data_IF_099699453886
#
_entry.id   IF_099699453886
#
_cell.length_a   1.000
_cell.length_b   1.000
_cell.length_c   1.000
_cell.angle_alpha   90.00
_cell.angle_beta   90.00
_cell.angle_gamma   90.00
#
_symmetry.space_group_name_H-M   'P 1'
#
loop_
_entity.id
_entity.type
_entity.pdbx_description
1 polymer ?
#
# COMPACT_ATOMS: atom_id res chain seq x y z
N UNK A 1 -14.50 -11.29 -12.37
CA UNK A 1 -16.03 -11.71 -12.34
C UNK A 1 -16.57 -10.81 -11.16
N UNK A 2 -17.87 -10.41 -12.03
CA UNK A 2 -18.66 -9.49 -11.51
C UNK A 2 -19.21 -10.32 -10.32
N UNK A 3 -20.00 -9.69 -8.74
CA UNK A 3 -20.73 -10.31 -7.92
C UNK A 3 -22.11 -10.97 -8.35
N UNK A 4 -22.52 -10.13 -9.59
CA UNK A 4 -23.58 -10.59 -10.22
C UNK A 4 -23.34 -12.15 -11.37
N UNK A 5 -22.18 -12.27 -11.72
CA UNK A 5 -21.59 -13.56 -12.49
C UNK A 5 -21.66 -14.16 -11.19
N UNK A 6 -21.50 -14.57 -10.01
CA UNK A 6 -20.90 -15.29 -8.78
C UNK A 6 -22.38 -15.81 -8.12
N UNK A 7 -23.37 -14.91 -7.85
CA UNK A 7 -24.65 -14.70 -7.69
C UNK A 7 -25.12 -15.56 -9.03
N UNK A 8 -25.12 -15.52 -10.00
CA UNK A 8 -25.75 -16.30 -10.95
C UNK A 8 -25.44 -17.67 -11.08
N UNK A 9 -23.65 -17.77 -11.00
CA UNK A 9 -23.20 -18.86 -11.29
C UNK A 9 -23.58 -19.98 -10.09
N UNK A 10 -23.84 -19.29 -8.37
CA UNK A 10 -24.39 -20.31 -7.23
C UNK A 10 -25.93 -20.44 -7.50
N UNK A 11 -26.34 -19.41 -8.05
CA UNK A 11 -28.23 -19.76 -7.89
C UNK A 11 -28.21 -21.04 -9.61
N UNK A 12 -27.35 -21.57 -10.28
CA UNK A 12 -27.39 -22.21 -11.32
C UNK A 12 -26.76 -23.44 -10.78
N UNK A 13 -25.73 -23.55 -10.23
CA UNK A 13 -25.51 -24.76 -8.89
C UNK A 13 -26.52 -25.17 -7.88
N UNK A 14 -26.80 -24.10 -7.13
CA UNK A 14 -28.06 -24.93 -6.35
C UNK A 14 -29.36 -25.51 -6.98
N UNK A 15 -29.57 -24.83 -8.38
CA UNK A 15 -30.87 -25.57 -9.02
C UNK A 15 -30.18 -26.83 -9.92
N UNK A 16 -29.00 -26.97 -10.22
CA UNK A 16 -28.54 -28.42 -10.80
C UNK A 16 -28.57 -29.01 -9.75
N UNK A 17 -28.35 -29.22 -8.33
CA UNK A 17 -27.96 -29.46 -7.79
C UNK A 17 -29.50 -29.88 -6.71
N UNK A 18 -30.42 -29.30 -6.78
CA UNK A 18 -32.01 -29.69 -6.41
C UNK A 18 -32.17 -30.89 -7.40
N UNK A 19 -32.33 -30.62 -8.64
CA UNK A 19 -32.44 -31.84 -9.61
C UNK A 19 -32.48 -33.34 -8.90
N UNK A 20 -31.40 -33.57 -8.29
CA UNK A 20 -30.82 -34.70 -7.71
C UNK A 20 -31.56 -34.85 -6.20
N UNK A 21 -31.95 -33.80 -5.62
CA UNK A 21 -32.75 -34.39 -4.09
C UNK A 21 -34.06 -34.39 -3.94
N UNK A 22 -34.56 -34.73 -3.42
CA UNK A 22 -36.08 -34.99 -3.15
C UNK A 22 -36.91 -33.43 -2.30
N UNK A 23 -38.12 -33.21 -2.86
CA UNK A 23 -38.06 -31.95 -1.98
C UNK A 23 -37.75 -31.44 -0.92
N UNK A 24 -37.67 -32.55 -0.36
CA UNK A 24 -37.54 -31.83 1.44
C UNK A 24 -35.91 -31.32 1.62
N UNK A 25 -35.55 -32.82 0.77
CA UNK A 25 -33.72 -32.48 0.87
C UNK A 25 -33.59 -31.27 0.21
N UNK A 26 -34.06 -30.60 -0.66
CA UNK A 26 -34.16 -29.60 -1.58
C UNK A 26 -34.49 -28.31 -0.02
N UNK A 27 -35.15 -28.62 0.49
CA UNK A 27 -35.93 -27.65 1.56
C UNK A 27 -34.69 -27.59 3.02
N UNK A 28 -34.14 -28.48 2.98
CA UNK A 28 -33.67 -28.62 4.04
C UNK A 28 -32.25 -27.50 3.86
N UNK A 29 -31.18 -28.23 2.23
CA UNK A 29 -30.18 -27.53 1.87
C UNK A 29 -30.82 -25.63 1.82
N UNK A 30 -31.84 -25.30 1.43
CA UNK A 30 -32.26 -23.96 1.52
C UNK A 30 -32.51 -23.39 2.78
N UNK A 31 -32.16 -24.22 3.62
CA UNK A 31 -32.99 -23.87 4.86
C UNK A 31 -31.46 -23.68 5.58
N UNK A 32 -30.73 -24.92 5.54
CA UNK A 32 -28.82 -24.48 6.17
C UNK A 32 -27.98 -23.23 5.32
N UNK A 33 -28.53 -23.53 3.88
CA UNK A 33 -27.90 -22.32 2.70
C UNK A 33 -28.16 -20.45 3.81
N UNK A 34 -29.66 -20.49 3.86
CA UNK A 34 -29.73 -19.27 4.63
C UNK A 34 -29.45 -19.05 6.45
N UNK A 35 -29.33 -19.92 6.81
CA UNK A 35 -29.04 -19.93 8.14
C UNK A 35 -27.40 -19.51 8.04
N UNK A 36 -26.65 -20.21 7.17
CA UNK A 36 -24.91 -19.80 6.96
C UNK A 36 -25.04 -18.54 6.32
N UNK A 37 -25.86 -18.01 5.54
CA UNK A 37 -25.53 -16.43 4.94
C UNK A 37 -26.10 -15.81 6.11
N UNK A 38 -26.83 -15.70 6.78
CA UNK A 38 -27.46 -15.08 7.61
C UNK A 38 -26.32 -15.12 9.16
N UNK A 39 -25.71 -16.03 9.05
CA UNK A 39 -24.65 -16.32 10.24
C UNK A 39 -23.17 -15.16 8.83
N UNK A 40 -23.06 -15.37 8.32
CA UNK A 40 -22.20 -14.67 7.47
C UNK A 40 -22.06 -13.16 7.37
N UNK A 41 -23.79 -13.00 7.03
CA UNK A 41 -23.80 -11.30 7.47
C UNK A 41 -23.44 -10.68 8.85
N UNK A 42 -24.22 -11.60 9.88
CA UNK A 42 -24.10 -10.92 11.21
C UNK A 42 -22.73 -10.87 11.48
N UNK A 43 -21.66 -11.38 11.16
CA UNK A 43 -20.29 -11.66 10.95
C UNK A 43 -19.78 -9.81 10.25
N UNK A 44 -20.23 -9.95 9.08
CA UNK A 44 -19.68 -8.77 8.45
C UNK A 44 -20.61 -7.72 9.45
N UNK A 45 -21.62 -7.25 9.51
CA UNK A 45 -21.83 -6.45 10.51
C UNK A 45 -21.57 -6.11 11.99
N UNK A 46 -21.20 -7.48 12.50
CA UNK A 46 -20.35 -7.20 14.03
C UNK A 46 -18.94 -6.43 13.64
N UNK A 47 -18.39 -7.52 12.61
CA UNK A 47 -16.85 -6.77 12.20
C UNK A 47 -16.85 -5.12 12.29
N UNK A 48 -17.50 -4.72 11.10
CA UNK A 48 -18.29 -3.46 10.91
C UNK A 48 -18.46 -2.55 11.87
N UNK A 49 -19.19 -2.98 12.89
CA UNK A 49 -19.63 -2.34 14.22
C UNK A 49 -18.51 -1.92 14.83
N UNK A 50 -17.57 -3.17 15.35
CA UNK A 50 -16.37 -3.23 16.12
C UNK A 50 -15.41 -2.34 15.42
N UNK A 51 -14.91 -2.15 14.28
CA UNK A 51 -14.08 -1.46 13.86
C UNK A 51 -14.73 0.22 13.59
N UNK A 52 -16.11 0.07 13.40
CA UNK A 52 -16.44 1.78 13.51
C UNK A 52 -16.59 2.69 15.05
N UNK A 53 -16.48 1.28 15.99
CA UNK A 53 -16.43 1.83 17.56
C UNK A 53 -15.32 2.44 17.76
N UNK A 54 -14.36 1.59 17.18
CA UNK A 54 -12.38 1.75 17.66
C UNK A 54 -12.12 2.58 17.10
N UNK A 55 -12.63 3.40 15.48
CA UNK A 55 -12.00 4.32 14.60
C UNK A 55 -12.77 5.72 15.58
N UNK A 56 -14.11 5.15 15.91
CA UNK A 56 -14.57 6.64 16.82
C UNK A 56 -14.06 6.78 17.54
N UNK A 57 -13.65 6.14 18.68
CA UNK A 57 -12.99 6.24 19.76
C UNK A 57 -11.65 7.02 19.67
N UNK A 58 -10.61 6.38 18.20
CA UNK A 58 -9.67 7.40 17.93
C UNK A 58 -10.13 8.24 17.56
N UNK A 59 -11.47 8.98 16.86
CA UNK A 59 -11.47 10.27 16.51
C UNK A 59 -11.48 11.20 17.50
N UNK A 60 -12.15 10.82 18.23
CA UNK A 60 -12.46 11.39 20.04
C UNK A 60 -11.53 11.28 21.03
N UNK A 61 -10.56 10.82 20.94
CA UNK A 61 -9.39 10.56 21.51
C UNK A 61 -8.71 12.10 22.27
N UNK A 62 -8.78 12.27 23.49
CA UNK A 62 -8.73 13.58 24.11
C UNK A 62 -6.36 13.67 24.28
N UNK A 63 -6.20 12.17 24.68
CA UNK A 63 -5.32 12.30 25.43
C UNK A 63 -4.27 11.11 24.62
N UNK A 64 -2.82 11.77 24.27
CA UNK A 64 -1.97 10.82 23.47
C UNK A 64 -2.04 9.31 24.08
N UNK A 65 -2.24 9.28 25.18
CA UNK A 65 -2.15 7.61 25.86
C UNK A 65 -2.83 6.95 25.36
N UNK A 66 -4.12 7.68 24.87
CA UNK A 66 -5.04 6.66 24.69
C UNK A 66 -4.84 6.05 23.46
N UNK A 67 -3.88 6.35 22.59
CA UNK A 67 -3.78 6.09 21.35
C UNK A 67 -3.34 4.56 21.31
N UNK A 68 -2.27 3.73 22.19
CA UNK A 68 -1.92 2.65 22.14
C UNK A 68 -2.36 1.73 22.53
N UNK A 69 -3.43 2.07 23.26
CA UNK A 69 -4.70 0.93 23.48
C UNK A 69 -5.17 0.43 22.65
N UNK A 70 -5.89 1.69 21.79
CA UNK A 70 -6.64 1.73 20.47
C UNK A 70 -6.19 0.93 19.58
N UNK A 71 -4.66 1.07 19.33
CA UNK A 71 -4.12 0.21 18.04
C UNK A 71 -4.28 -1.08 18.86
N UNK A 72 -3.77 -1.48 20.01
CA UNK A 72 -3.64 -2.75 20.26
C UNK A 72 -5.09 -3.96 20.28
N UNK A 73 -6.12 -2.87 20.20
CA UNK A 73 -7.39 -3.28 20.21
C UNK A 73 -7.87 -3.23 18.53
N UNK A 74 -7.50 -2.70 17.70
CA UNK A 74 -7.87 -2.40 16.56
C UNK A 74 -6.70 -3.57 15.52
N UNK A 75 -5.54 -4.42 16.52
CA UNK A 75 -4.62 -4.82 15.62
C UNK A 75 -5.67 -6.11 16.27
N UNK A 76 -5.67 -6.63 17.06
CA UNK A 76 -6.58 -7.68 17.59
C UNK A 76 -7.87 -7.80 16.68
N UNK A 77 -8.88 -6.79 16.53
CA UNK A 77 -9.37 -7.17 15.29
C UNK A 77 -9.33 -7.70 14.16
N UNK A 78 -8.63 -6.72 13.70
CA UNK A 78 -8.15 -6.63 11.67
C UNK A 78 -7.16 -8.16 11.75
N UNK A 79 -6.20 -8.39 12.55
CA UNK A 79 -6.03 -10.06 12.86
C UNK A 79 -7.11 -10.93 12.80
N UNK A 80 -8.14 -10.81 13.83
CA UNK A 80 -9.32 -11.66 13.77
C UNK A 80 -10.23 -12.00 12.79
N UNK A 81 -10.08 -10.78 12.24
CA UNK A 81 -11.08 -10.54 10.50
C UNK A 81 -10.50 -11.29 9.21
N UNK A 82 -8.93 -11.04 9.41
CA UNK A 82 -8.31 -11.61 8.31
C UNK A 82 -7.88 -13.01 8.78
N UNK A 83 -7.75 -13.72 9.91
CA UNK A 83 -7.91 -15.41 10.11
C UNK A 83 -9.54 -15.75 9.37
N UNK A 84 -10.46 -15.11 9.54
CA UNK A 84 -11.78 -15.42 9.19
C UNK A 84 -11.76 -15.63 7.09
N UNK A 85 -11.34 -14.31 6.79
CA UNK A 85 -11.73 -13.80 5.32
C UNK A 85 -10.76 -14.15 4.77
N UNK A 86 -9.44 -14.27 4.82
CA UNK A 86 -8.08 -14.43 4.58
C UNK A 86 -8.16 -13.08 3.32
N UNK A 87 -8.74 -12.22 3.73
CA UNK A 87 -8.73 -10.81 2.75
C UNK A 87 -7.39 -9.91 2.55
N UNK A 88 -6.19 -10.16 2.11
CA UNK A 88 -5.65 -8.69 2.13
C UNK A 88 -6.07 -7.35 1.76
N UNK A 89 -7.03 -7.32 0.72
CA UNK A 89 -7.44 -6.35 0.47
C UNK A 89 -8.40 -5.44 1.72
N UNK A 90 -9.61 -6.36 2.26
CA UNK A 90 -10.14 -5.80 3.58
C UNK A 90 -9.20 -5.62 4.50
N UNK A 91 -8.35 -6.39 4.66
CA UNK A 91 -6.99 -5.42 5.82
C UNK A 91 -6.07 -4.25 5.39
N UNK A 92 -5.82 -4.59 4.54
CA UNK A 92 -5.76 -3.23 3.83
C UNK A 92 -6.26 -2.08 4.20
N UNK A 93 -7.59 -1.89 3.42
CA UNK A 93 -8.62 -0.95 3.84
C UNK A 93 -8.88 -1.09 5.28
N UNK A 94 -8.84 -1.50 6.35
CA UNK A 94 -9.09 -1.65 7.86
C UNK A 94 -7.81 -0.52 8.21
N UNK A 95 -6.87 -0.70 7.74
CA UNK A 95 -5.13 -0.86 8.16
C UNK A 95 -5.15 0.77 7.91
N UNK A 96 -5.35 0.93 6.29
CA UNK A 96 -5.44 2.53 6.39
C UNK A 96 -6.39 3.40 6.20
N UNK A 97 -7.51 2.75 6.87
CA UNK A 97 -8.58 3.71 7.69
C UNK A 97 -7.86 4.00 8.90
N UNK A 98 -8.11 3.23 9.68
CA UNK A 98 -6.93 3.65 11.05
C UNK A 98 -5.95 4.68 11.03
N UNK A 99 -4.89 4.07 9.40
CA UNK A 99 -3.53 5.16 9.61
C UNK A 99 -3.81 6.61 9.61
N UNK A 100 -4.74 6.94 8.60
CA UNK A 100 -5.36 8.37 8.42
C UNK A 100 -6.33 8.95 9.53
N UNK A 101 -7.04 7.96 10.54
CA UNK A 101 -7.04 8.75 11.59
C UNK A 101 -6.14 8.78 12.76
N UNK A 102 -5.22 8.05 12.72
CA UNK A 102 -4.17 8.09 13.68
C UNK A 102 -3.39 9.69 13.30
N UNK A 103 -2.81 9.72 12.21
CA UNK A 103 -2.32 10.47 11.22
C UNK A 103 -3.16 12.14 11.58
N UNK A 104 -4.46 12.17 11.34
CA UNK A 104 -5.24 12.86 11.70
C UNK A 104 -4.90 13.75 13.29
N UNK A 105 -5.36 12.77 14.17
CA UNK A 105 -5.46 13.02 15.39
C UNK A 105 -3.94 13.35 15.94
N UNK A 106 -2.88 12.93 15.30
CA UNK A 106 -1.34 13.11 15.87
C UNK A 106 -1.44 14.60 15.31
N UNK A 107 -1.47 15.06 13.97
CA UNK A 107 -1.80 16.46 13.83
C UNK A 107 -2.30 17.16 14.53
N UNK A 108 -3.43 17.24 15.23
CA UNK A 108 -4.40 18.02 16.10
C UNK A 108 -3.94 18.08 17.67
N UNK A 109 -3.06 17.09 17.72
CA UNK A 109 -1.98 17.00 18.96
C UNK A 109 -1.03 18.02 19.47
N UNK A 110 -0.20 17.71 18.09
CA UNK A 110 1.05 18.44 17.52
C UNK A 110 0.78 19.92 17.35
N UNK A 111 -0.74 20.28 16.64
CA UNK A 111 -0.31 21.60 16.93
C UNK A 111 -1.50 22.08 18.01
N UNK A 112 -1.26 21.80 18.74
CA UNK A 112 -2.05 21.79 20.35
C UNK A 112 -1.20 22.12 21.78
N UNK A 113 -0.12 21.76 21.05
CA UNK A 113 1.53 22.10 21.84
C UNK A 113 1.74 23.66 22.10
N UNK A 114 1.88 23.82 23.00
CA UNK A 114 1.75 25.21 23.68
C UNK A 114 3.67 25.70 23.50
N UNK A 115 4.23 24.76 23.42
CA UNK A 115 5.63 25.02 22.83
C UNK A 115 5.38 25.70 21.47
N UNK A 116 4.79 25.35 20.44
CA UNK A 116 4.53 26.04 19.06
C UNK A 116 4.28 27.33 18.93
N UNK A 117 2.93 27.72 20.02
CA UNK A 117 2.57 29.36 20.00
C UNK A 117 1.39 29.35 20.68
N UNK A 118 1.56 31.05 20.88
CA UNK A 118 0.33 31.08 22.30
C UNK A 118 -0.94 31.31 21.52
N UNK A 119 -1.58 30.97 20.49
CA UNK A 119 -2.44 30.61 19.64
C UNK A 119 -3.41 29.08 19.21
N UNK A 120 -2.45 28.04 20.05
CA UNK A 120 -2.67 26.91 19.69
C UNK A 120 -3.08 26.46 18.27
N UNK A 121 -3.12 26.79 16.97
CA UNK A 121 -3.13 26.43 15.81
C UNK A 121 -2.19 27.02 14.88
N UNK A 122 -2.12 26.35 13.85
CA UNK A 122 -0.91 27.30 12.62
C UNK A 122 -0.98 27.98 12.07
N UNK A 123 -0.14 28.89 11.76
CA UNK A 123 -0.74 30.52 11.37
C UNK A 123 -0.66 30.54 9.59
N UNK A 124 -0.30 29.45 9.37
CA UNK A 124 -1.21 29.23 8.03
C UNK A 124 -1.46 27.99 7.12
N UNK A 125 -2.05 27.87 6.45
CA UNK A 125 -2.28 26.70 5.65
C UNK A 125 -1.33 26.17 4.97
N UNK A 126 -1.87 24.47 5.60
CA UNK A 126 -0.86 23.22 5.29
C UNK A 126 -1.68 22.07 4.81
N UNK A 127 -0.79 21.27 4.69
CA UNK A 127 -1.87 19.56 4.02
C UNK A 127 -0.61 18.70 4.79
N UNK A 128 -1.03 17.73 4.71
CA UNK A 128 -0.27 16.47 4.62
C UNK A 128 -0.66 15.42 3.65
N UNK A 129 0.58 14.77 3.02
CA UNK A 129 0.29 13.73 1.75
C UNK A 129 0.97 12.61 2.48
N UNK A 130 0.20 11.62 1.84
CA UNK A 130 0.68 10.11 2.05
C UNK A 130 1.41 9.70 0.51
N UNK A 131 2.61 8.79 0.87
CA UNK A 131 2.94 8.00 -0.42
C UNK A 131 3.48 6.85 -0.07
N UNK A 132 3.85 6.17 -1.10
CA UNK A 132 4.40 4.62 -0.68
C UNK A 132 3.29 3.98 -0.37
N UNK A 133 3.27 3.18 0.75
CA UNK A 133 2.07 2.22 0.84
C UNK A 133 0.98 2.78 1.26
N UNK A 134 1.20 3.42 2.67
CA UNK A 134 -0.07 4.15 3.02
C UNK A 134 -1.03 5.58 1.72
N UNK A 135 0.21 5.72 0.94
CA UNK A 135 -0.45 6.61 -0.53
C UNK A 135 -1.06 5.60 -1.47
N UNK A 136 -0.51 4.56 -1.24
CA UNK A 136 -1.66 3.38 -2.39
C UNK A 136 -2.82 3.07 -2.00
N UNK A 137 -2.89 2.97 -0.54
CA UNK A 137 -4.32 2.43 -0.14
C UNK A 137 -4.02 1.21 0.84
N UNK A 138 -2.30 0.56 0.54
CA UNK A 138 -1.79 -0.85 0.87
C UNK A 138 -1.18 -1.22 2.14
N UNK A 139 -1.44 -0.32 3.73
CA UNK A 139 -1.10 -0.72 4.69
C UNK A 139 -1.38 -1.97 5.11
N UNK A 140 -0.60 -2.78 6.12
CA UNK A 140 -1.01 -3.76 7.09
C UNK A 140 -0.51 -3.34 7.95
N UNK A 141 -0.26 -4.51 9.38
CA UNK A 141 0.17 -3.49 9.92
C UNK A 141 1.17 -3.18 10.98
N UNK A 142 2.01 -4.03 10.29
CA UNK A 142 3.78 -3.18 10.50
C UNK A 142 4.35 -2.89 8.47
N UNK A 143 4.09 -1.05 8.96
CA UNK A 143 4.60 -0.64 7.37
C UNK A 143 5.57 0.59 7.90
N UNK A 144 6.40 0.72 6.99
CA UNK A 144 7.07 2.24 7.09
C UNK A 144 6.65 3.88 6.06
N UNK A 145 5.59 4.32 7.11
CA UNK A 145 5.33 5.06 6.54
C UNK A 145 5.89 6.67 5.94
N UNK A 146 5.76 6.56 4.92
CA UNK A 146 6.29 8.05 3.86
C UNK A 146 5.07 9.39 3.63
N UNK A 147 5.43 10.52 4.97
CA UNK A 147 4.39 11.28 4.58
C UNK A 147 5.45 12.73 3.98
N UNK A 148 4.57 13.52 3.22
CA UNK A 148 4.99 14.57 2.95
C UNK A 148 4.01 16.11 3.67
N UNK A 149 4.76 16.51 4.33
CA UNK A 149 3.79 17.79 5.08
C UNK A 149 4.20 19.42 4.23
N UNK A 150 3.22 19.81 3.88
CA UNK A 150 4.10 20.77 2.98
C UNK A 150 3.10 22.22 3.45
N UNK A 151 3.54 23.39 3.32
CA UNK A 151 2.77 24.39 3.80
C UNK A 151 2.60 25.72 2.95
N UNK A 152 2.06 26.95 3.00
CA UNK A 152 1.56 27.69 2.05
C UNK A 152 3.39 28.20 1.62
N UNK A 153 3.94 28.79 2.56
CA UNK A 153 5.13 29.97 1.99
C UNK A 153 6.53 29.63 2.96
N UNK A 154 7.35 29.85 2.75
CA UNK A 154 8.50 30.13 3.16
C UNK A 154 8.79 30.99 4.95
N UNK A 155 7.77 31.52 4.91
CA UNK A 155 7.69 32.89 6.14
C UNK A 155 7.04 32.12 7.39
N UNK A 156 6.40 31.14 7.11
CA UNK A 156 6.01 30.30 8.60
C UNK A 156 6.65 29.26 9.15
N UNK A 157 7.84 28.96 7.99
CA UNK A 157 9.01 28.05 8.33
C UNK A 157 9.60 27.68 9.61
N UNK A 158 9.38 28.76 10.29
CA UNK A 158 9.74 29.39 12.16
C UNK A 158 8.96 28.78 12.71
N UNK A 159 7.63 28.38 12.82
CA UNK A 159 6.53 26.93 13.23
C UNK A 159 6.77 26.04 12.78
N UNK A 160 6.92 25.60 11.11
CA UNK A 160 6.48 24.30 10.81
C UNK A 160 7.13 23.62 10.51
N UNK A 161 8.31 23.61 11.21
CA UNK A 161 9.85 23.15 11.68
C UNK A 161 9.70 22.14 12.41
N UNK A 162 9.58 23.30 13.93
CA UNK A 162 8.95 22.45 15.52
C UNK A 162 8.14 21.69 15.07
N UNK A 163 7.21 22.04 14.71
CA UNK A 163 5.61 21.35 14.08
C UNK A 163 5.65 19.57 13.51
N UNK A 164 6.60 20.07 12.83
CA UNK A 164 7.17 18.80 12.12
C UNK A 164 7.75 17.54 12.77
N UNK A 165 9.17 18.15 13.84
CA UNK A 165 9.74 17.78 15.00
C UNK A 165 8.63 17.10 15.89
N UNK A 166 7.83 17.89 16.39
CA UNK A 166 6.61 17.46 17.47
C UNK A 166 5.77 16.01 16.68
N UNK A 167 5.32 16.05 15.22
CA UNK A 167 4.57 15.19 15.09
C UNK A 167 5.13 13.77 14.82
N UNK A 168 6.57 13.83 14.60
CA UNK A 168 7.39 12.39 14.96
C UNK A 168 7.88 11.81 15.92
N UNK A 169 7.96 12.82 17.11
CA UNK A 169 8.20 13.31 18.39
C UNK A 169 7.32 11.74 19.09
N UNK A 170 5.55 12.54 18.81
CA UNK A 170 4.71 11.96 19.18
C UNK A 170 4.37 10.06 18.47
N UNK A 171 5.03 10.26 17.10
CA UNK A 171 4.68 8.70 16.46
C UNK A 171 5.51 7.90 16.66
N UNK A 172 6.77 8.28 17.06
CA UNK A 172 7.92 7.59 18.05
C UNK A 172 7.69 7.18 19.47
N UNK A 173 7.34 8.52 19.59
CA UNK A 173 6.83 7.93 21.32
C UNK A 173 6.00 6.60 21.52
N UNK A 174 4.85 6.76 21.57
CA UNK A 174 3.63 6.38 21.19
C UNK A 174 3.67 4.97 20.32
N UNK A 175 4.77 4.33 19.97
CA UNK A 175 4.65 3.04 18.64
C UNK A 175 3.42 3.93 17.67
N UNK A 176 3.61 4.55 17.24
CA UNK A 176 2.31 5.35 16.10
C UNK A 176 2.97 4.72 14.76
N UNK A 177 4.26 4.32 14.47
CA UNK A 177 5.03 4.12 13.38
C UNK A 177 5.45 2.81 13.45
N UNK A 178 5.95 2.14 12.01
CA UNK A 178 6.40 0.96 11.98
C UNK A 178 8.32 1.12 12.87
N UNK A 179 8.34 -0.50 13.36
CA UNK A 179 9.82 -0.97 14.28
C UNK A 179 11.08 -0.57 13.73
N UNK A 180 10.81 -0.14 12.33
CA UNK A 180 12.28 1.08 11.61
C UNK A 180 12.90 1.98 11.90
N UNK A 181 11.82 2.74 13.22
CA UNK A 181 12.12 4.04 13.77
C UNK A 181 11.98 4.79 12.70
N UNK A 182 11.87 6.27 12.83
CA UNK A 182 11.96 7.42 12.41
C UNK A 182 12.92 7.95 12.43
N UNK A 183 13.47 8.38 11.08
CA UNK A 183 14.23 9.11 10.48
C UNK A 183 13.12 10.45 9.47
N UNK A 184 13.40 11.81 10.46
CA UNK A 184 12.87 12.95 9.92
C UNK A 184 12.63 12.84 8.39
N UNK A 185 13.64 12.51 8.03
CA UNK A 185 14.33 12.90 6.02
C UNK A 185 13.41 11.69 5.71
N UNK A 186 13.59 10.17 5.74
CA UNK A 186 13.21 8.80 5.41
C UNK A 186 11.39 8.55 5.62
N UNK A 187 10.75 8.99 6.67
CA UNK A 187 9.23 8.94 7.30
C UNK A 187 8.95 10.25 6.57
N UNK A 188 9.08 11.75 6.97
CA UNK A 188 8.38 12.81 6.73
C UNK A 188 9.23 13.81 5.86
N UNK A 189 9.64 13.98 4.56
CA UNK A 189 9.37 15.33 4.07
C UNK A 189 8.80 16.24 4.43
N UNK A 190 9.07 17.59 4.47
CA UNK A 190 8.57 18.43 5.12
C UNK A 190 8.94 19.79 4.16
N UNK A 191 8.41 20.78 3.60
CA UNK A 191 8.59 22.68 3.57
C UNK A 191 7.29 23.18 2.74
N UNK A 192 7.64 24.21 2.43
CA UNK A 192 7.01 25.34 1.79
C UNK A 192 6.54 24.12 0.30
N UNK A 193 5.60 25.14 0.06
CA UNK A 193 5.32 24.67 -1.72
C UNK A 193 6.26 24.83 -2.64
N UNK A 194 6.90 26.29 -2.21
CA UNK A 194 8.58 26.46 -2.93
C UNK A 194 9.69 25.70 -2.99
N UNK A 195 9.55 25.43 -1.80
CA UNK A 195 10.34 24.01 -1.22
C UNK A 195 10.52 22.58 -1.91
N UNK A 196 8.73 22.77 -2.18
CA UNK A 196 8.44 21.64 -2.81
C UNK A 196 8.43 21.08 -4.32
N UNK A 197 8.22 22.56 -4.56
CA UNK A 197 8.70 22.45 -6.15
C UNK A 197 10.11 22.64 -6.52
N UNK A 198 10.68 22.80 -6.13
CA UNK A 198 12.81 22.95 -5.78
C UNK A 198 13.36 21.28 -5.52
N UNK A 199 12.75 20.78 -4.79
CA UNK A 199 13.10 19.66 -4.70
C UNK A 199 12.54 18.79 -6.03
N UNK A 200 11.08 19.04 -6.70
CA UNK A 200 10.93 18.26 -7.67
C UNK A 200 11.25 18.57 -8.91
N UNK A 201 11.85 19.98 -9.12
CA UNK A 201 12.83 20.39 -10.34
C UNK A 201 14.01 19.89 -10.04
N UNK A 202 14.43 19.05 -8.49
CA UNK A 202 16.03 18.53 -8.95
C UNK A 202 16.84 19.73 -8.01
N UNK A 203 16.83 20.90 -7.73
CA UNK A 203 17.49 22.05 -7.28
C UNK A 203 17.84 21.89 -5.99
N UNK A 204 17.23 21.07 -5.50
CA UNK A 204 17.17 20.77 -3.50
C UNK A 204 17.03 18.68 -3.88
N UNK A 205 17.98 18.88 -3.27
CA UNK A 205 18.13 17.09 -3.39
C UNK A 205 18.93 17.25 -1.85
N UNK A 206 17.81 17.36 -0.84
CA UNK A 206 18.55 16.58 0.28
C UNK A 206 19.19 15.19 0.57
N UNK A 207 19.92 14.72 1.15
CA UNK A 207 20.57 13.24 1.52
C UNK A 207 19.71 12.20 2.10
N UNK A 208 19.75 11.27 1.32
CA UNK A 208 19.27 10.00 2.26
C UNK A 208 17.32 10.43 1.51
N UNK A 209 16.86 10.84 1.06
CA UNK A 209 15.57 11.06 0.54
C UNK A 209 15.48 10.07 -0.47
N UNK A 210 13.87 9.20 -0.29
CA UNK A 210 13.47 8.14 -1.56
C UNK A 210 13.61 8.93 -2.44
N UNK A 211 13.69 7.64 -4.01
CA UNK A 211 13.40 8.17 -5.41
C UNK A 211 11.78 9.37 -4.83
N UNK A 212 12.47 10.35 -6.05
CA UNK A 212 11.29 10.90 -5.90
C UNK A 212 9.96 10.81 -7.31
N UNK A 213 10.34 9.99 -8.09
CA UNK A 213 9.40 9.44 -8.77
C UNK A 213 8.51 8.42 -7.72
N UNK A 214 9.24 7.24 -7.43
CA UNK A 214 8.14 6.53 -5.84
C UNK A 214 7.33 7.63 -5.31
N UNK A 215 8.36 8.65 -4.68
CA UNK A 215 7.24 9.06 -3.84
C UNK A 215 6.16 9.86 -4.62
N UNK A 216 5.90 10.75 -5.01
CA UNK A 216 5.12 11.16 -6.37
C UNK A 216 4.23 10.37 -6.94
N UNK A 217 4.52 9.22 -7.36
CA UNK A 217 3.74 8.14 -8.03
C UNK A 217 2.54 7.36 -7.46
N UNK A 218 2.83 7.70 -5.70
CA UNK A 218 1.87 7.07 -5.06
C UNK A 218 1.31 8.32 -3.71
N UNK A 219 1.55 9.32 -4.47
CA UNK A 219 1.15 10.60 -3.54
C UNK A 219 -0.80 10.99 -3.58
N UNK A 220 -0.75 10.96 -2.21
CA UNK A 220 -2.63 11.04 -2.00
C UNK A 220 -2.58 12.27 -0.96
N UNK A 221 -3.36 12.84 -0.75
CA UNK A 221 -3.72 13.99 0.26
C UNK A 221 -4.33 12.94 1.89
N UNK A 222 -3.62 13.03 2.59
CA UNK A 222 -4.51 12.66 4.03
C UNK A 222 -5.39 13.90 4.48
N UNK A 223 -5.04 14.62 5.29
CA UNK A 223 -5.80 15.67 5.58
C UNK A 223 -4.70 17.17 5.75
N UNK A 224 -5.78 18.03 5.88
CA UNK A 224 -4.92 19.54 6.02
C UNK A 224 -6.02 20.40 4.61
N UNK A 225 -5.44 21.76 4.64
CA UNK A 225 -6.07 22.28 3.49
C UNK A 225 -6.19 21.92 2.23
N UNK A 226 -7.24 22.04 1.59
CA UNK A 226 -7.66 21.27 0.66
C UNK A 226 -7.00 22.12 -0.65
N UNK A 227 -6.54 23.55 -0.79
CA UNK A 227 -5.40 24.42 -1.60
C UNK A 227 -4.24 23.93 -1.63
N UNK A 228 -3.66 23.65 -0.57
CA UNK A 228 -2.14 23.39 -0.43
C UNK A 228 -1.86 21.92 -0.87
N UNK A 229 -3.20 21.22 -0.44
CA UNK A 229 -3.20 19.60 -0.91
C UNK A 229 -3.16 19.75 -2.60
N UNK A 230 -4.06 19.91 -2.76
CA UNK A 230 -4.21 20.49 -4.49
C UNK A 230 -2.84 20.69 -5.13
N UNK A 231 -2.50 22.17 -4.16
CA UNK A 231 -1.40 22.61 -5.53
C UNK A 231 -0.14 21.58 -5.16
N UNK A 232 0.16 20.82 -4.57
CA UNK A 232 1.45 19.80 -3.73
C UNK A 232 1.29 18.53 -5.01
N UNK A 233 0.02 18.07 -5.52
CA UNK A 233 -0.39 17.26 -6.23
C UNK A 233 -0.21 17.63 -7.52
N UNK A 234 -0.48 18.81 -7.57
CA UNK A 234 -0.60 19.43 -9.12
C UNK A 234 1.26 19.81 -9.27
N UNK A 235 2.03 19.54 -8.37
CA UNK A 235 3.19 20.32 -8.61
C UNK A 235 3.86 18.27 -8.61
N UNK A 236 3.32 17.41 -7.94
CA UNK A 236 3.79 16.06 -8.49
C UNK A 236 3.26 15.91 -9.60
N UNK A 237 2.33 16.17 -10.42
CA UNK A 237 1.69 15.32 -11.75
C UNK A 237 2.53 16.23 -12.83
N UNK A 238 3.14 17.45 -12.25
CA UNK A 238 3.63 18.14 -13.29
C UNK A 238 4.89 17.95 -13.61
N UNK A 239 5.77 16.68 -12.46
CA UNK A 239 7.13 16.55 -12.55
C UNK A 239 6.47 15.05 -12.84
N UNK A 240 5.56 14.17 -12.72
CA UNK A 240 5.34 13.30 -13.37
C UNK A 240 5.36 13.34 -15.28
N UNK A 241 4.96 13.91 -15.47
CA UNK A 241 4.37 14.21 -16.77
C UNK A 241 5.83 14.60 -17.50
N UNK A 242 6.44 15.56 -16.60
CA UNK A 242 7.91 15.61 -17.59
C UNK A 242 9.35 14.32 -17.70
N UNK A 243 8.88 13.65 -16.43
CA UNK A 243 9.64 12.60 -16.62
C UNK A 243 8.96 11.38 -17.09
N UNK A 244 7.94 11.04 -17.99
CA UNK A 244 7.35 9.87 -18.36
C UNK A 244 8.16 9.78 -19.96
N UNK A 245 9.07 10.29 -20.27
CA UNK A 245 10.16 10.09 -21.13
C UNK A 245 11.61 10.22 -20.80
N UNK A 246 11.83 10.94 -19.50
CA UNK A 246 12.56 10.97 -18.66
C UNK A 246 14.03 10.23 -18.24
N UNK A 247 15.03 10.10 -18.57
CA UNK A 247 16.11 9.40 -17.88
C UNK A 247 15.40 9.05 -16.47
N UNK A 248 15.29 9.63 -15.30
CA UNK A 248 15.20 9.37 -14.05
C UNK A 248 14.23 7.59 -14.28
N UNK A 249 13.03 7.89 -15.13
CA UNK A 249 12.07 6.91 -15.24
C UNK A 249 12.61 5.32 -15.27
N UNK A 250 13.51 5.91 -16.73
CA UNK A 250 14.42 4.66 -17.20
C UNK A 250 15.37 4.32 -16.48
N UNK A 251 15.97 4.38 -15.54
CA UNK A 251 17.14 4.38 -14.52
C UNK A 251 16.37 3.28 -13.69
N UNK A 252 14.95 3.98 -12.99
CA UNK A 252 14.45 3.96 -11.64
C UNK A 252 13.35 2.09 -12.62
N UNK A 253 13.49 2.34 -14.06
CA UNK A 253 12.41 0.97 -14.11
C UNK A 253 13.36 -0.38 -14.28
N UNK A 254 14.66 0.28 -14.89
CA UNK A 254 16.22 -0.57 -14.90
C UNK A 254 16.55 -1.40 -13.56
N UNK A 255 16.39 -0.52 -12.82
CA UNK A 255 16.62 -0.46 -11.29
C UNK A 255 15.27 -1.81 -10.77
N UNK A 256 14.43 -1.14 -11.39
CA UNK A 256 12.99 -2.43 -10.61
C UNK A 256 12.91 -3.43 -11.55
N UNK A 257 13.64 -3.61 -12.50
CA UNK A 257 13.81 -4.28 -13.57
C UNK A 257 14.98 -5.92 -13.22
N UNK A 258 15.90 -5.14 -12.70
CA UNK A 258 16.66 -5.96 -11.67
C UNK A 258 16.87 -6.37 -10.68
N UNK A 259 15.79 -5.93 -9.86
CA UNK A 259 15.72 -6.48 -8.54
C UNK A 259 15.39 -7.85 -8.09
N UNK A 260 15.94 -8.40 -7.38
CA UNK A 260 16.00 -9.73 -7.27
C UNK A 260 14.70 -9.83 -7.02
N UNK A 261 14.63 -11.47 -7.36
CA UNK A 261 13.38 -11.92 -7.14
C UNK A 261 13.84 -13.60 -6.30
N UNK A 262 12.84 -14.13 -5.38
CA UNK A 262 13.44 -15.23 -5.04
C UNK A 262 13.03 -16.31 -5.96
N UNK A 263 13.47 -16.21 -6.57
CA UNK A 263 13.30 -17.35 -8.15
C UNK A 263 15.07 -17.55 -8.52
N UNK A 264 15.14 -18.59 -8.96
CA UNK A 264 15.99 -19.37 -9.53
C UNK A 264 16.17 -18.96 -11.11
N UNK A 265 16.93 -19.15 -11.72
CA UNK A 265 16.81 -19.48 -13.62
C UNK A 265 15.93 -20.53 -13.73
N UNK A 266 16.47 -21.07 -13.22
CA UNK A 266 15.55 -22.82 -13.02
C UNK A 266 14.07 -23.08 -12.47
N UNK A 267 13.67 -21.83 -11.59
CA UNK A 267 12.50 -22.21 -11.37
C UNK A 267 12.22 -22.23 -9.98
N UNK A 268 13.29 -23.11 -9.50
CA UNK A 268 13.37 -23.16 -8.07
C UNK A 268 13.35 -21.78 -7.20
N UNK A 269 12.89 -22.24 -5.77
CA UNK A 269 12.89 -20.70 -5.34
C UNK A 269 14.32 -20.76 -4.93
N UNK A 270 15.09 -19.34 -4.61
CA UNK A 270 15.63 -18.75 -4.68
C UNK A 270 15.61 -18.80 -2.53
N UNK A 271 16.87 -18.60 -1.94
CA UNK A 271 17.31 -18.41 -0.68
C UNK A 271 18.21 -17.74 0.09
N UNK A 272 18.18 -17.28 0.95
CA UNK A 272 19.59 -16.74 1.54
C UNK A 272 20.38 -17.76 1.42
N UNK A 273 21.59 -17.86 1.61
CA UNK A 273 22.41 -18.79 1.54
C UNK A 273 23.32 -19.01 2.70
N UNK A 274 23.69 -17.63 3.52
CA UNK A 274 24.35 -17.39 4.55
C UNK A 274 23.69 -16.22 5.78
N UNK A 275 24.58 -16.34 6.90
CA UNK A 275 23.81 -15.43 7.87
C UNK A 275 22.14 -16.13 8.71
N UNK A 276 21.72 -15.39 9.52
CA UNK A 276 20.65 -15.68 10.72
C UNK A 276 19.61 -15.66 9.68
N UNK A 277 19.27 -15.66 8.55
CA UNK A 277 17.82 -16.06 7.40
C UNK A 277 18.63 -17.05 6.40
N UNK A 278 19.69 -17.79 6.77
CA UNK A 278 20.04 -18.58 5.50
C UNK A 278 18.83 -19.87 5.22
N UNK A 279 18.42 -20.33 4.18
CA UNK A 279 17.35 -21.27 3.87
C UNK A 279 16.00 -20.42 3.79
N UNK A 280 15.73 -18.80 4.02
CA UNK A 280 14.75 -18.36 4.03
C UNK A 280 14.94 -17.48 2.76
N UNK A 281 13.51 -17.06 2.99
CA UNK A 281 13.62 -15.62 1.81
C UNK A 281 12.34 -14.56 2.04
N UNK A 282 12.42 -13.56 1.85
CA UNK A 282 11.52 -12.39 2.50
C UNK A 282 10.25 -12.02 1.16
N UNK A 283 9.52 -12.47 1.24
CA UNK A 283 8.17 -12.55 0.08
C UNK A 283 7.97 -10.91 0.01
N UNK A 284 7.97 -10.10 0.92
CA UNK A 284 7.67 -8.33 0.24
C UNK A 284 9.16 -7.98 -0.08
N UNK A 285 10.60 -8.24 0.54
CA UNK A 285 11.63 -7.61 -1.13
C UNK A 285 11.69 -8.53 -1.68
N UNK A 286 11.35 -9.42 -1.82
CA UNK A 286 12.02 -10.77 -2.90
C UNK A 286 11.15 -11.22 -4.05
N UNK A 287 9.77 -10.55 -3.68
CA UNK A 287 8.40 -10.52 -5.04
C UNK A 287 7.88 -9.24 -4.47
N UNK A 288 7.17 -8.72 -3.16
CA UNK A 288 5.99 -7.97 -3.56
C UNK A 288 6.51 -6.54 -3.62
N UNK A 289 7.49 -5.98 -3.51
CA UNK A 289 8.42 -5.24 -4.05
C UNK A 289 8.61 -4.48 -4.99
N UNK A 290 9.35 -5.67 -5.98
CA UNK A 290 9.54 -5.45 -7.45
C UNK A 290 8.12 -5.86 -7.91
N UNK A 291 7.38 -6.53 -7.71
CA UNK A 291 5.51 -6.28 -8.62
C UNK A 291 4.82 -4.83 -8.39
N UNK A 292 4.95 -4.58 -7.38
CA UNK A 292 4.43 -2.76 -6.85
C UNK A 292 5.49 -2.22 -7.94
N UNK A 293 6.56 -2.27 -7.90
CA UNK A 293 7.88 -1.30 -7.98
C UNK A 293 7.22 -1.34 -9.71
N UNK A 294 6.93 -2.45 -10.04
CA UNK A 294 6.93 -2.67 -11.86
C UNK A 294 5.36 -2.40 -12.25
N UNK A 295 4.21 -2.27 -11.32
CA UNK A 295 3.29 -2.00 -11.59
C UNK A 295 3.10 -0.52 -11.59
N UNK A 296 3.47 0.76 -11.00
CA UNK A 296 3.93 1.74 -10.75
C UNK A 296 4.29 2.49 -11.59
N UNK A 297 5.76 2.01 -12.11
CA UNK A 297 6.26 2.60 -12.96
C UNK A 297 5.46 2.78 -14.36
N UNK A 298 4.70 1.29 -15.04
CA UNK A 298 3.75 1.02 -16.37
C UNK A 298 2.41 2.14 -15.82
N UNK A 299 2.05 2.54 -14.78
CA UNK A 299 0.86 3.19 -14.18
C UNK A 299 1.25 5.05 -14.63
N UNK A 300 2.33 5.32 -13.98
CA UNK A 300 3.03 6.64 -13.86
C UNK A 300 3.30 6.62 -15.83
N UNK A 301 3.77 5.90 -16.32
CA UNK A 301 4.18 6.20 -17.85
C UNK A 301 3.08 6.29 -18.48
N UNK A 302 1.55 6.09 -18.14
CA UNK A 302 0.35 6.41 -19.02
C UNK A 302 -0.27 7.44 -18.22
N UNK A 303 0.25 8.12 -17.39
CA UNK A 303 -0.90 8.65 -16.45
C UNK A 303 -1.71 8.61 -15.69
N UNK A 304 -1.61 7.32 -15.30
CA UNK A 304 -2.73 6.60 -14.54
C UNK A 304 -2.77 7.22 -13.14
N UNK A 305 -3.88 7.39 -12.58
CA UNK A 305 -4.09 7.95 -11.34
C UNK A 305 -3.58 7.12 -9.97
N UNK A 306 -3.12 7.63 -9.23
CA UNK A 306 -2.73 7.19 -7.62
C UNK A 306 -3.54 6.56 -7.35
N UNK A 307 -2.91 5.20 -6.57
CA UNK A 307 -4.16 4.22 -5.81
C UNK A 307 -3.67 3.01 -5.67
N UNK A 308 -4.38 1.66 -5.17
CA UNK A 308 -3.68 0.54 -5.03
C UNK A 308 -3.69 -0.39 -6.56
N UNK A 309 -2.42 -0.97 -6.15
CA UNK A 309 -1.39 -1.94 -7.07
C UNK A 309 -2.88 -2.92 -8.03
N UNK A 310 -3.62 -3.48 -7.14
CA UNK A 310 -5.04 -3.84 -7.96
C UNK A 310 -5.48 -3.32 -8.86
N UNK A 311 -5.92 -2.13 -8.36
CA UNK A 311 -6.67 -0.71 -9.45
C UNK A 311 -5.54 -0.87 -10.56
N UNK A 312 -4.61 -0.49 -10.39
CA UNK A 312 -3.34 -0.43 -11.41
C UNK A 312 -3.69 -1.38 -12.39
N UNK A 313 -3.30 -2.87 -11.51
CA UNK A 313 -3.47 -3.70 -13.00
C UNK A 313 -5.00 -3.72 -13.84
N UNK A 314 -5.96 -3.80 -12.98
CA UNK A 314 -6.80 -3.53 -13.80
C UNK A 314 -6.98 -2.60 -15.11
N UNK A 315 -6.39 -1.43 -14.24
CA UNK A 315 -6.62 -0.15 -15.51
C UNK A 315 -5.55 -0.21 -16.74
N UNK A 316 -4.22 -0.91 -16.60
CA UNK A 316 -3.09 -1.14 -17.35
C UNK A 316 -3.53 -2.44 -18.10
N UNK A 317 -4.60 -3.15 -17.42
CA UNK A 317 -5.32 -4.48 -18.46
C UNK A 317 -6.13 -3.49 -19.53
N UNK A 318 -7.08 -2.97 -19.13
CA UNK A 318 -8.02 -1.77 -19.91
C UNK A 318 -7.29 -1.25 -20.80
N UNK A 319 -6.44 -0.81 -20.46
CA UNK A 319 -5.56 0.29 -21.79
C UNK A 319 -5.03 -0.90 -22.74
N UNK A 320 -4.85 -2.48 -22.47
CA UNK A 320 -4.20 -3.56 -23.61
C UNK A 320 -2.47 -3.81 -23.28
N UNK A 321 -2.25 -2.77 -21.83
CA UNK A 321 -0.53 -3.05 -21.31
C UNK A 321 -0.32 -4.89 -21.42
N UNK A 322 -1.68 -5.31 -20.41
CA UNK A 322 -1.73 -6.15 -19.79
C UNK A 322 -3.15 -7.26 -20.92
N UNK A 323 -2.94 -8.75 -21.21
CA UNK A 323 -3.99 -9.32 -21.41
C UNK A 323 -4.61 -9.65 -19.99
N UNK A 324 -5.93 -10.23 -20.56
CA UNK A 324 -6.50 -10.41 -19.03
C UNK A 324 -5.92 -11.44 -18.40
N UNK A 325 -5.55 -12.93 -19.35
CA UNK A 325 -5.05 -13.70 -18.53
C UNK A 325 -3.48 -13.21 -17.75
N UNK A 326 -3.12 -12.11 -18.06
CA UNK A 326 -1.61 -11.13 -17.12
C UNK A 326 -2.53 -10.70 -16.14
N UNK A 327 -3.74 -10.03 -16.22
CA UNK A 327 -3.76 -9.11 -15.12
C UNK A 327 -4.21 -10.37 -13.99
N UNK A 328 -4.75 -11.35 -14.24
CA UNK A 328 -5.37 -11.70 -13.37
C UNK A 328 -4.13 -12.69 -12.79
N UNK A 329 -3.43 -13.16 -13.47
CA UNK A 329 -1.83 -13.55 -12.70
C UNK A 329 -0.87 -12.19 -11.67
N UNK A 330 -0.87 -11.48 -12.37
CA UNK A 330 -0.41 -10.66 -11.20
C UNK A 330 -0.83 -9.96 -10.31
N UNK A 331 -2.62 -10.12 -10.51
CA UNK A 331 -3.52 -9.62 -9.44
C UNK A 331 -3.52 -10.59 -7.84
N UNK A 332 -3.52 -12.05 -8.88
CA UNK A 332 -3.10 -13.46 -7.55
C UNK A 332 -1.32 -13.45 -7.36
N UNK A 333 -0.64 -13.06 -7.89
CA UNK A 333 0.42 -12.93 -7.30
C UNK A 333 0.67 -11.82 -6.24
N UNK A 334 0.37 -10.89 -6.62
CA UNK A 334 -0.07 -9.29 -5.09
C UNK A 334 -0.56 -10.44 -4.31
N UNK A 335 -2.14 -10.73 -4.32
CA UNK A 335 -2.57 -11.34 -3.00
C UNK A 335 -1.92 -12.70 -2.11
N UNK A 336 -1.03 -13.25 -3.18
CA UNK A 336 -0.31 -14.68 -2.38
C UNK A 336 0.74 -13.89 -1.70
N UNK A 337 1.54 -13.07 -2.33
CA UNK A 337 2.82 -12.05 -1.58
C UNK A 337 2.71 -11.15 -0.47
N UNK A 338 1.68 -10.95 -0.41
CA UNK A 338 1.02 -9.53 0.19
C UNK A 338 0.45 -10.28 1.63
N UNK A 339 -0.81 -11.42 1.35
CA UNK A 339 -0.91 -12.60 1.85
C UNK A 339 0.10 -13.33 2.84
N UNK A 340 1.27 -13.75 2.69
CA UNK A 340 2.39 -14.45 3.21
C UNK A 340 2.93 -13.12 4.12
N UNK A 341 3.34 -11.61 3.74
CA UNK A 341 3.44 -10.82 4.47
C UNK A 341 2.19 -10.57 5.76
N UNK A 342 1.33 -10.30 5.36
CA UNK A 342 0.13 -10.26 6.36
C UNK A 342 0.14 -11.54 7.59
N UNK A 343 0.09 -12.69 7.19
CA UNK A 343 0.29 -13.62 8.25
C UNK A 343 1.38 -14.04 9.13
N UNK A 344 2.59 -13.61 8.57
CA UNK A 344 3.69 -13.15 9.09
C UNK A 344 3.45 -11.88 10.47
N UNK A 345 3.26 -10.78 10.22
CA UNK A 345 2.81 -9.65 10.65
C UNK A 345 2.16 -10.00 11.83
N UNK A 346 0.48 -11.24 11.55
CA UNK A 346 -0.33 -11.41 12.83
C UNK A 346 0.70 -12.23 13.82
N UNK A 347 1.62 -12.88 12.86
CA UNK A 347 1.59 -13.78 14.28
C UNK A 347 3.33 -13.54 15.13
N UNK A 348 3.33 -11.96 15.08
CA UNK A 348 4.69 -11.34 15.11
C UNK A 348 6.12 -12.31 14.96
N UNK A 349 6.27 -12.32 13.95
CA UNK A 349 7.41 -13.29 12.79
C UNK A 349 7.56 -12.12 12.23
N UNK A 350 9.12 -12.55 12.27
CA UNK A 350 10.22 -12.00 11.37
C UNK A 350 9.85 -12.21 9.64
N UNK A 351 10.35 -11.10 9.14
CA UNK A 351 9.25 -11.36 7.33
C UNK A 351 10.05 -12.25 6.44
N UNK A 352 10.70 -13.33 7.32
CA UNK A 352 11.68 -13.88 5.88
C UNK A 352 10.76 -15.45 6.70
N UNK A 353 10.80 -16.50 5.49
CA UNK A 353 9.65 -17.35 5.46
C UNK A 353 10.61 -18.89 4.84
N UNK A 354 10.97 -19.90 5.79
CA UNK A 354 11.60 -20.73 5.18
C UNK A 354 10.51 -21.85 4.13
N UNK A 355 11.21 -21.91 3.03
CA UNK A 355 10.11 -22.68 1.87
C UNK A 355 10.14 -24.13 1.98
N UNK A 356 10.81 -24.93 2.88
CA UNK A 356 10.77 -25.95 3.60
C UNK A 356 9.81 -26.17 4.63
N UNK A 357 9.30 -25.30 5.32
CA UNK A 357 8.20 -25.15 6.31
C UNK A 357 7.06 -25.33 6.01
N UNK A 358 7.22 -24.94 4.47
CA UNK A 358 5.62 -24.55 3.81
C UNK A 358 4.43 -25.81 3.86
N UNK A 359 3.65 -25.85 3.67
CA UNK A 359 2.79 -27.15 3.02
C UNK A 359 3.06 -26.80 1.26
N UNK A 360 3.16 -28.06 0.48
CA UNK A 360 3.11 -28.14 -0.44
C UNK A 360 2.23 -27.14 -1.31
N UNK A 361 1.37 -27.00 -1.05
CA UNK A 361 0.56 -25.87 -1.87
C UNK A 361 0.67 -24.45 -1.49
N UNK A 362 0.98 -24.37 -0.61
CA UNK A 362 1.43 -22.85 -0.16
C UNK A 362 3.08 -22.52 -1.11
N UNK A 363 3.70 -23.75 -1.37
CA UNK A 363 5.11 -23.54 -1.80
C UNK A 363 4.88 -23.18 -3.36
N UNK A 364 3.70 -23.89 -4.13
CA UNK A 364 3.55 -23.98 -5.47
C UNK A 364 2.80 -22.31 -5.66
N UNK A 365 2.19 -22.06 -4.35
CA UNK A 365 1.40 -20.76 -5.11
C UNK A 365 2.67 -19.51 -4.59
N UNK A 366 3.11 -19.63 -3.68
CA UNK A 366 4.71 -18.62 -3.94
C UNK A 366 5.60 -19.12 -5.06
N UNK A 367 5.76 -20.24 -5.64
CA UNK A 367 6.60 -20.16 -6.31
C UNK A 367 5.92 -19.51 -7.92
N UNK A 368 4.73 -19.59 -8.21
CA UNK A 368 3.89 -19.02 -9.36
C UNK A 368 3.71 -17.88 -9.13
N UNK A 369 3.56 -17.22 -7.52
CA UNK A 369 3.67 -15.81 -7.84
C UNK A 369 4.99 -15.16 -8.09
N UNK A 370 6.14 -15.79 -7.53
CA UNK A 370 7.48 -15.89 -7.98
C UNK A 370 7.80 -15.17 -9.41
N UNK A 371 7.05 -16.50 -10.04
CA UNK A 371 7.51 -16.49 -11.51
C UNK A 371 6.48 -15.62 -12.20
N UNK A 372 5.16 -14.81 -12.24
CA UNK A 372 4.69 -13.71 -12.49
C UNK A 372 5.38 -12.67 -12.10
N UNK A 373 6.05 -12.27 -11.29
CA UNK A 373 6.45 -11.11 -10.61
C UNK A 373 7.79 -11.07 -11.60
N UNK A 374 8.31 -11.99 -11.70
CA UNK A 374 9.52 -12.03 -12.94
C UNK A 374 8.80 -11.78 -14.39
N UNK A 375 7.91 -12.20 -15.21
CA UNK A 375 7.64 -12.12 -15.95
C UNK A 375 7.02 -10.52 -16.19
N UNK A 376 6.64 -9.93 -14.87
CA UNK A 376 6.29 -8.71 -15.33
C UNK A 376 7.39 -7.78 -15.41
N UNK A 377 8.53 -7.91 -14.21
CA UNK A 377 9.71 -7.47 -14.39
C UNK A 377 10.50 -7.32 -16.01
N UNK A 378 10.16 -8.79 -16.63
CA UNK A 378 10.73 -8.55 -18.01
C UNK A 378 9.67 -7.73 -18.89
N UNK A 379 8.58 -7.62 -18.90
CA UNK A 379 7.93 -6.92 -19.80
C UNK A 379 8.08 -5.23 -19.48
N UNK A 380 8.05 -4.55 -17.80
CA UNK A 380 8.34 -3.51 -17.56
C UNK A 380 10.36 -3.40 -18.45
N UNK A 381 11.45 -4.10 -18.66
CA UNK A 381 12.45 -3.99 -19.43
C UNK A 381 11.95 -4.12 -20.76
N UNK A 382 11.15 -4.97 -21.53
CA UNK A 382 11.30 -4.48 -22.93
C UNK A 382 10.59 -3.51 -23.13
N UNK A 383 9.61 -3.00 -22.59
CA UNK A 383 9.29 -1.97 -22.64
C UNK A 383 9.90 -0.39 -22.19
N UNK A 384 10.77 -0.42 -21.58
CA UNK A 384 11.73 0.56 -21.30
C UNK A 384 13.24 0.76 -22.05
N UNK A 385 13.44 -0.42 -22.52
CA UNK A 385 14.97 -0.85 -23.88
C UNK A 385 14.27 -0.32 -25.28
N UNK A 386 12.77 -0.65 -25.41
CA UNK A 386 12.68 -0.27 -26.82
C UNK A 386 12.52 1.00 -27.19
N UNK A 387 12.46 1.82 -26.49
CA UNK A 387 12.72 3.56 -26.87
C UNK A 387 14.29 4.11 -26.54
N UNK A 388 14.98 3.06 -26.33
CA UNK A 388 16.64 3.36 -26.59
C UNK A 388 17.34 3.21 -27.87
N UNK A 389 16.43 2.61 -28.77
CA UNK A 389 16.79 1.96 -29.87
C UNK A 389 15.96 3.29 -30.96
N UNK A 390 14.71 3.54 -30.50
CA UNK A 390 14.08 4.82 -31.58
C UNK A 390 14.63 6.11 -31.51
N UNK A 391 15.23 6.25 -30.36
CA UNK A 391 15.93 7.41 -30.36
C UNK A 391 17.39 8.04 -30.76
N UNK A 392 17.99 7.07 -30.98
CA UNK A 392 19.15 7.46 -32.19
C UNK A 392 19.37 7.05 -33.59
N UNK A 393 18.05 6.97 -33.87
CA UNK A 393 17.71 6.81 -35.51
C UNK A 393 17.00 7.60 -36.40
N UNK A 394 17.53 9.12 -36.01
CA UNK A 394 16.72 10.35 -36.92
C UNK A 394 18.19 11.64 -36.43
N UNK A 395 19.48 10.90 -37.17
CA UNK A 395 20.35 12.05 -37.13
C UNK A 395 22.31 11.06 -38.03
N UNK A 396 21.82 11.14 -39.23
CA UNK A 396 22.48 11.16 -40.26
C UNK A 396 21.99 10.50 -41.83
#
# INVERSE_FOLDING_TARGET
MSDAELVIGAKKILYERSRQFTPEQTLETIQDLKSWIAEELAFEEGASASFGRVLSELWHAEYLDQLPPLLNRFERLVAAYYVRRGSVAALQGFCNAWRDGVLRRVLQFAEEGPELNDEGHAPAPFALLASGSLGRCEQTLEESDRCVLVWKSEETTGYFEPFAYRIIAILDQYGLIGKEGAFLGKALWRGSLEKWEHYLSGEVQPPDQPNRLETVADLRVVCGDEAIGAAALKNARDFLARSRDGQELHDLAREVSEQPVALRMLGGLRVEKTGDHAGCLNPEKDGLQPLVGAVRLLAAQLDLETGPTLERIAALATLGVFTGGQAERFSAAYQVLAGFKVRREIALEQPYLSPAALAEGDRERLKEALESVRQLQRLLRCRFQGKERTGQGSGT
#
